data_IF_020162128714
#
_entry.id   IF_020162128714
#
_cell.length_a   1.000
_cell.length_b   1.000
_cell.length_c   1.000
_cell.angle_alpha   90.00
_cell.angle_beta   90.00
_cell.angle_gamma   90.00
#
_symmetry.space_group_name_H-M   'P 1'
#
loop_
_entity.id
_entity.type
_entity.pdbx_description
1 polymer ?
#
# COMPACT_ATOMS: atom_id res chain seq x y z
N UNK A 1 -16.24 4.10 -6.10
CA UNK A 1 -16.92 2.99 -5.92
C UNK A 1 -17.34 2.97 -4.42
N UNK A 2 -18.68 2.67 -4.57
CA UNK A 2 -19.49 2.60 -3.00
C UNK A 2 -19.56 1.26 -2.88
N UNK A 3 -20.19 1.27 -1.40
CA UNK A 3 -20.46 -0.43 -0.64
C UNK A 3 -21.21 0.14 0.76
N UNK A 4 -21.93 -0.42 1.08
CA UNK A 4 -22.20 -0.47 2.22
C UNK A 4 -22.16 -1.33 3.09
N UNK A 5 -21.79 -0.65 4.66
CA UNK A 5 -20.93 -1.53 5.92
C UNK A 5 -22.06 -1.67 6.83
N UNK A 6 -22.97 -2.58 7.15
CA UNK A 6 -23.68 -3.07 8.31
C UNK A 6 -22.78 -2.47 9.78
N UNK A 7 -23.58 -1.67 10.52
CA UNK A 7 -23.41 -1.69 12.39
C UNK A 7 -21.73 -2.69 12.40
N UNK A 8 -21.01 -1.99 12.88
CA UNK A 8 -19.93 -2.80 13.98
C UNK A 8 -18.40 -2.18 13.05
N UNK A 9 -17.49 -3.00 13.95
CA UNK A 9 -16.19 -3.03 14.15
C UNK A 9 -15.60 -3.37 12.11
N UNK A 10 -16.25 -2.88 10.92
CA UNK A 10 -16.29 -3.15 10.03
C UNK A 10 -15.54 -2.54 8.89
N UNK A 11 -14.54 -1.64 9.76
CA UNK A 11 -13.67 -0.81 8.97
C UNK A 11 -12.17 -1.48 8.24
N UNK A 12 -11.68 -0.82 7.57
CA UNK A 12 -10.67 -1.63 7.22
C UNK A 12 -9.37 -1.34 7.79
N UNK A 13 -8.89 -2.88 7.09
CA UNK A 13 -7.80 -2.78 8.26
C UNK A 13 -6.03 -3.07 7.48
N UNK A 14 -5.48 -2.42 8.32
CA UNK A 14 -3.74 -2.30 7.77
C UNK A 14 -3.09 -3.42 7.50
N UNK A 15 -2.43 -3.43 6.83
CA UNK A 15 -2.04 -5.36 6.64
C UNK A 15 0.12 -4.28 6.08
N UNK A 16 0.92 -5.37 6.72
CA UNK A 16 1.82 -4.90 6.33
C UNK A 16 2.71 -5.85 5.46
N UNK A 17 3.86 -5.69 4.59
CA UNK A 17 4.09 -6.65 3.01
C UNK A 17 4.37 -7.73 3.68
N UNK A 18 4.57 -8.48 4.77
CA UNK A 18 4.63 -9.84 5.57
C UNK A 18 3.30 -9.92 6.15
N UNK A 19 2.01 -9.34 6.20
CA UNK A 19 0.88 -9.42 6.87
C UNK A 19 0.72 -8.96 7.77
N UNK A 20 1.47 -8.64 8.64
CA UNK A 20 1.36 -8.21 10.36
C UNK A 20 0.16 -7.21 10.30
N UNK A 21 -1.15 -6.87 11.53
CA UNK A 21 -1.77 -6.06 11.80
C UNK A 21 -1.30 -4.79 12.33
N UNK A 22 -0.86 -3.98 11.34
CA UNK A 22 -0.52 -2.62 11.80
C UNK A 22 -1.55 -1.51 12.50
N UNK A 23 -2.79 -1.87 11.43
CA UNK A 23 -3.87 -1.13 11.75
C UNK A 23 -5.40 -2.02 11.58
N UNK A 24 -5.42 -2.34 13.02
CA UNK A 24 -6.17 -2.94 13.54
C UNK A 24 -8.07 -2.69 13.61
N UNK A 25 -9.04 -3.86 13.05
CA UNK A 25 -10.62 -3.40 13.74
C UNK A 25 -10.91 -3.12 15.11
N UNK A 26 -11.22 -1.89 14.71
CA UNK A 26 -11.82 -1.33 16.96
C UNK A 26 -12.69 -0.22 16.44
N UNK A 27 -12.60 0.55 15.41
CA UNK A 27 -13.60 1.50 15.18
C UNK A 27 -15.19 0.98 14.85
N UNK A 28 -15.93 1.70 15.32
CA UNK A 28 -17.62 1.75 15.03
C UNK A 28 -17.91 2.04 13.46
N UNK A 29 -18.30 1.60 12.53
CA UNK A 29 -18.64 2.11 11.18
C UNK A 29 -19.94 1.49 10.82
N UNK A 30 -20.62 2.49 9.93
CA UNK A 30 -22.43 2.13 9.92
C UNK A 30 -22.56 3.04 8.62
N UNK A 31 -22.90 2.72 7.34
CA UNK A 31 -23.49 3.17 6.35
C UNK A 31 -22.24 2.80 5.11
N UNK A 32 -22.37 3.78 4.03
CA UNK A 32 -21.11 3.87 2.72
C UNK A 32 -20.09 3.86 3.02
N UNK A 33 -19.08 2.72 2.45
CA UNK A 33 -17.46 3.21 2.06
C UNK A 33 -17.81 3.46 0.90
N UNK A 34 -16.94 4.38 0.83
CA UNK A 34 -16.57 5.54 -0.48
C UNK A 34 -15.21 5.02 -0.66
N UNK A 35 -14.59 4.73 -1.89
CA UNK A 35 -13.66 4.67 -2.25
C UNK A 35 -13.47 5.58 -4.11
N UNK A 36 -12.64 7.03 -4.05
CA UNK A 36 -11.71 7.32 -4.52
C UNK A 36 -10.32 7.14 -5.33
N UNK A 37 -9.98 7.82 -6.34
CA UNK A 37 -8.60 7.52 -6.87
C UNK A 37 -8.24 8.12 -7.91
N UNK A 38 -6.80 7.99 -8.36
CA UNK A 38 -6.65 8.11 -9.27
C UNK A 38 -5.36 7.28 -9.78
N UNK A 39 -5.02 7.28 -11.07
CA UNK A 39 -3.74 6.21 -11.91
C UNK A 39 -3.04 6.77 -12.73
N UNK A 40 -1.93 6.81 -12.91
CA UNK A 40 -1.20 7.71 -13.63
C UNK A 40 -0.16 6.28 -14.65
N UNK A 41 0.24 6.45 -15.67
CA UNK A 41 1.62 5.54 -16.23
C UNK A 41 1.99 5.84 -17.76
N UNK A 42 3.32 6.20 -17.50
CA UNK A 42 3.50 6.85 -18.79
C UNK A 42 5.43 5.71 -18.85
N UNK A 43 5.29 5.42 -19.90
CA UNK A 43 6.26 4.26 -20.23
C UNK A 43 7.03 4.49 -21.93
N UNK A 44 8.31 6.08 -21.39
CA UNK A 44 8.91 5.95 -22.47
C UNK A 44 9.89 5.15 -23.06
N UNK A 45 10.34 4.37 -24.22
CA UNK A 45 11.40 3.72 -24.30
C UNK A 45 11.54 2.61 -23.04
N UNK A 46 12.72 2.52 -22.94
CA UNK A 46 13.43 1.85 -21.61
C UNK A 46 13.25 1.81 -20.50
N UNK A 47 12.12 2.84 -20.51
CA UNK A 47 11.28 3.65 -18.45
C UNK A 47 10.34 3.23 -18.80
N UNK A 48 9.81 3.24 -17.69
CA UNK A 48 7.96 3.46 -17.33
C UNK A 48 8.17 4.37 -15.73
N UNK A 49 7.52 4.64 -15.28
CA UNK A 49 6.97 5.30 -13.83
C UNK A 49 5.21 5.23 -13.83
N UNK A 50 4.70 4.59 -12.63
CA UNK A 50 3.48 4.59 -12.68
C UNK A 50 3.17 5.30 -10.88
N UNK A 51 1.86 5.57 -10.67
CA UNK A 51 1.76 6.25 -9.79
C UNK A 51 0.12 5.62 -9.37
N UNK A 52 -0.10 5.43 -8.17
CA UNK A 52 -1.85 5.72 -7.23
C UNK A 52 -1.57 6.48 -6.31
N UNK A 53 -3.00 7.09 -6.36
CA UNK A 53 -3.71 7.64 -4.58
C UNK A 53 -5.01 7.43 -5.02
N UNK A 54 -5.04 6.59 -3.54
CA UNK A 54 -6.02 6.02 -2.88
C UNK A 54 -7.03 6.77 -1.96
N UNK A 55 -8.24 7.04 -1.79
CA UNK A 55 -8.61 7.44 -0.44
C UNK A 55 -9.84 6.74 -0.48
N UNK A 56 -10.45 5.89 1.22
CA UNK A 56 -11.42 5.16 1.41
C UNK A 56 -11.76 5.91 2.00
N UNK A 57 -13.60 5.93 2.61
CA UNK A 57 -13.81 6.60 3.90
C UNK A 57 -14.96 5.63 4.29
N UNK A 58 -14.79 5.11 5.45
CA UNK A 58 -15.82 4.04 6.19
C UNK A 58 -17.33 5.17 6.73
N UNK A 59 -18.45 5.66 6.44
CA UNK A 59 -19.42 6.31 7.21
C UNK A 59 -19.47 5.59 8.37
N UNK A 60 -19.80 6.78 9.82
CA UNK A 60 -19.58 6.49 11.20
C UNK A 60 -21.35 6.63 11.54
N UNK A 61 -22.17 6.21 10.78
CA UNK A 61 -23.72 7.21 10.99
C UNK A 61 -24.09 6.31 12.27
N UNK A 62 -24.86 6.98 13.23
CA UNK A 62 -25.34 6.71 14.41
C UNK A 62 -24.46 5.70 15.28
N UNK A 63 -23.42 5.75 15.44
CA UNK A 63 -21.93 5.27 16.13
C UNK A 63 -21.59 6.03 17.09
N UNK A 64 -21.95 7.33 17.19
CA UNK A 64 -21.11 8.21 17.98
C UNK A 64 -22.33 8.01 19.60
N UNK A 65 -22.14 8.88 20.74
CA UNK A 65 -22.52 8.32 21.95
C UNK A 65 -24.02 9.06 22.48
N UNK A 66 -23.96 10.06 21.16
CA UNK A 66 -25.19 10.85 21.46
C UNK A 66 -25.00 12.29 22.32
N UNK A 67 -25.53 13.98 21.90
CA UNK A 67 -25.67 14.34 23.12
C UNK A 67 -27.15 14.30 23.82
N UNK A 68 -27.19 15.10 24.55
CA UNK A 68 -28.22 15.30 25.79
C UNK A 68 -28.98 15.93 24.64
N UNK A 69 -29.62 15.91 23.82
CA UNK A 69 -30.61 16.44 23.21
C UNK A 69 -30.92 15.54 22.03
N UNK A 70 -29.68 14.43 21.84
CA UNK A 70 -30.06 12.72 21.10
C UNK A 70 -30.07 13.17 19.35
N UNK A 71 -30.21 14.42 19.23
CA UNK A 71 -30.51 15.43 17.48
C UNK A 71 -29.53 14.79 16.70
N UNK A 72 -28.33 14.44 16.65
CA UNK A 72 -27.17 13.48 15.78
C UNK A 72 -26.04 13.14 16.53
N UNK A 73 -25.78 11.55 16.11
CA UNK A 73 -24.71 10.49 16.73
C UNK A 73 -24.50 9.99 15.32
N UNK A 74 -24.00 10.93 14.56
CA UNK A 74 -22.94 10.62 13.64
C UNK A 74 -21.46 10.82 14.24
N UNK A 75 -21.05 10.27 13.40
CA UNK A 75 -19.62 10.38 13.88
C UNK A 75 -18.73 10.83 12.69
N UNK A 76 -17.85 11.67 12.33
CA UNK A 76 -16.85 12.03 11.61
C UNK A 76 -16.16 10.56 10.38
N UNK A 77 -16.54 10.60 9.27
CA UNK A 77 -15.74 9.40 8.46
C UNK A 77 -14.57 8.86 8.36
N UNK A 78 -14.39 7.56 8.50
CA UNK A 78 -13.04 7.28 9.46
C UNK A 78 -12.48 6.93 8.09
N UNK A 79 -11.37 7.58 7.90
CA UNK A 79 -10.27 7.36 6.60
C UNK A 79 -9.28 6.78 6.56
N UNK A 80 -9.31 5.82 5.36
CA UNK A 80 -7.80 5.60 4.95
C UNK A 80 -7.19 5.86 3.52
N UNK A 81 -6.26 6.04 3.53
CA UNK A 81 -5.58 7.07 2.88
C UNK A 81 -3.87 5.81 2.12
N UNK A 82 -3.91 5.72 1.08
CA UNK A 82 -2.97 4.70 0.22
C UNK A 82 -2.55 5.14 -1.25
N UNK A 83 -0.99 4.91 -1.36
CA UNK A 83 -0.44 5.94 -2.51
C UNK A 83 0.75 4.94 -2.79
N UNK A 84 0.91 4.63 -3.88
CA UNK A 84 2.35 4.81 -4.43
C UNK A 84 3.22 5.33 -5.72
N UNK A 85 4.47 6.05 -5.70
CA UNK A 85 5.38 5.96 -6.84
C UNK A 85 6.15 4.65 -7.40
N UNK A 86 6.22 4.67 -8.51
CA UNK A 86 6.95 3.21 -9.03
C UNK A 86 7.78 3.51 -10.40
N UNK A 87 9.35 3.41 -10.31
CA UNK A 87 9.38 3.36 -11.81
C UNK A 87 10.84 2.11 -11.93
N UNK A 88 10.81 2.07 -13.31
CA UNK A 88 11.68 0.97 -13.85
C UNK A 88 12.34 1.01 -15.02
N UNK A 89 13.74 0.87 -15.42
CA UNK A 89 14.69 1.06 -16.54
C UNK A 89 15.14 0.14 -16.70
N UNK A 90 14.54 -0.60 -18.22
CA UNK A 90 15.95 -1.44 -18.94
C UNK A 90 17.37 -0.92 -19.09
N UNK A 91 18.47 -1.36 -18.62
CA UNK A 91 19.58 -0.52 -18.54
C UNK A 91 20.06 -0.88 -20.17
N UNK A 92 19.89 -2.39 -20.41
CA UNK A 92 20.49 -2.80 -21.28
C UNK A 92 19.37 -2.44 -22.80
N UNK A 93 18.43 -1.50 -22.56
CA UNK A 93 17.70 -0.64 -23.84
C UNK A 93 16.95 -1.21 -24.07
N UNK A 94 16.38 -2.49 -23.60
CA UNK A 94 15.01 -3.39 -23.94
C UNK A 94 13.51 -2.22 -24.27
N UNK A 95 12.63 -2.56 -25.01
CA UNK A 95 11.29 -1.82 -25.07
C UNK A 95 10.59 -2.46 -23.78
N UNK A 96 9.55 -2.00 -23.51
CA UNK A 96 8.64 -2.51 -22.01
C UNK A 96 7.51 -2.49 -22.59
N UNK A 97 7.60 -2.54 -24.09
CA UNK A 97 6.11 -2.58 -24.86
C UNK A 97 5.78 -4.04 -24.99
N UNK A 98 4.85 -4.54 -24.37
CA UNK A 98 4.97 -6.41 -24.66
C UNK A 98 5.37 -7.29 -23.68
N UNK A 99 6.40 -6.52 -23.15
CA UNK A 99 7.33 -7.25 -22.17
C UNK A 99 8.74 -7.38 -22.50
N UNK A 100 9.40 -7.25 -21.92
CA UNK A 100 11.01 -7.31 -21.49
C UNK A 100 11.62 -9.03 -22.13
N UNK A 101 11.75 -8.98 -23.36
CA UNK A 101 12.74 -9.50 -24.61
C UNK A 101 14.03 -9.34 -24.69
N UNK A 102 15.12 -10.50 -23.77
CA UNK A 102 16.23 -10.05 -24.07
C UNK A 102 16.91 -10.04 -25.56
N UNK A 103 17.43 -8.74 -26.04
CA UNK A 103 18.11 -8.98 -27.29
C UNK A 103 19.68 -9.61 -27.38
N UNK A 104 19.85 -9.55 -26.52
CA UNK A 104 20.98 -11.14 -26.29
C UNK A 104 21.28 -11.70 -25.13
N UNK A 105 19.93 -12.67 -25.18
CA UNK A 105 19.60 -13.96 -24.44
C UNK A 105 21.13 -14.88 -24.04
N UNK A 106 20.91 -14.95 -22.73
CA UNK A 106 22.31 -15.68 -22.06
C UNK A 106 21.98 -17.60 -22.20
N UNK A 107 22.88 -18.35 -22.46
CA UNK A 107 23.79 -17.99 -22.42
C UNK A 107 24.74 -17.51 -23.61
N UNK A 108 23.70 -18.00 -25.00
CA UNK A 108 24.56 -18.28 -25.97
C UNK A 108 24.79 -16.68 -26.70
N UNK A 109 24.38 -15.47 -26.61
CA UNK A 109 24.82 -14.63 -27.25
C UNK A 109 24.26 -13.10 -26.65
N UNK A 110 24.47 -13.57 -25.33
CA UNK A 110 25.06 -12.38 -24.22
C UNK A 110 24.65 -12.33 -22.77
N UNK A 111 24.61 -11.20 -22.06
CA UNK A 111 23.91 -11.71 -21.01
C UNK A 111 22.82 -11.59 -20.14
N UNK A 112 21.74 -11.34 -21.53
CA UNK A 112 20.38 -10.98 -20.89
C UNK A 112 19.92 -9.54 -20.97
N UNK A 113 19.05 -9.30 -20.04
CA UNK A 113 18.29 -8.16 -20.25
C UNK A 113 18.35 -7.42 -18.63
N UNK A 114 18.59 -6.30 -18.34
CA UNK A 114 18.88 -5.95 -16.84
C UNK A 114 17.62 -4.46 -16.87
N UNK A 115 16.89 -4.79 -15.37
CA UNK A 115 16.17 -4.09 -15.64
C UNK A 115 15.85 -3.37 -14.15
N UNK A 116 16.37 -1.99 -13.64
CA UNK A 116 16.49 -1.62 -12.33
C UNK A 116 14.77 -1.26 -12.24
N UNK A 117 14.52 -1.03 -11.13
CA UNK A 117 13.48 -0.79 -10.32
C UNK A 117 13.16 0.00 -8.82
N UNK A 118 12.10 1.01 -9.04
CA UNK A 118 12.41 1.46 -7.37
C UNK A 118 11.06 1.73 -7.08
N UNK A 119 10.27 1.94 -6.51
CA UNK A 119 8.86 2.02 -5.64
C UNK A 119 8.85 2.74 -4.30
N UNK A 120 8.15 3.98 -3.92
CA UNK A 120 8.06 4.25 -2.73
C UNK A 120 6.56 4.44 -2.39
N UNK A 121 5.82 3.91 -1.16
CA UNK A 121 4.39 3.37 -0.83
C UNK A 121 3.92 4.19 0.49
N UNK A 122 3.01 4.62 0.78
CA UNK A 122 2.28 4.80 1.87
C UNK A 122 1.11 4.34 1.86
N UNK A 123 0.83 4.01 3.34
CA UNK A 123 -0.66 3.46 4.05
C UNK A 123 -0.74 4.42 4.97
N UNK A 124 -1.82 5.24 5.16
CA UNK A 124 -2.21 5.74 6.44
C UNK A 124 -3.58 5.40 6.68
N UNK A 125 -4.41 5.27 7.98
CA UNK A 125 -5.45 5.32 8.66
C UNK A 125 -5.52 5.80 9.80
N UNK A 126 -6.89 5.84 10.14
CA UNK A 126 -7.41 6.71 11.20
C UNK A 126 -7.35 8.72 10.94
N UNK A 127 -7.89 8.90 11.55
CA UNK A 127 -8.49 10.55 12.11
C UNK A 127 -10.09 10.62 11.73
N UNK A 128 -10.43 11.42 12.16
CA UNK A 128 -11.59 12.18 11.77
C UNK A 128 -11.92 13.50 12.19
N UNK A 129 -12.65 14.16 13.84
CA UNK A 129 -13.10 15.28 14.16
C UNK A 129 -11.45 15.49 14.65
N UNK A 130 -10.96 16.82 14.40
CA UNK A 130 -9.67 16.92 14.99
C UNK A 130 -9.58 18.09 16.45
N UNK A 131 -10.64 18.54 16.51
CA UNK A 131 -11.15 19.29 17.72
C UNK A 131 -10.84 18.29 19.06
N UNK A 132 -10.95 16.87 19.36
CA UNK A 132 -10.45 15.81 19.97
C UNK A 132 -9.38 15.29 19.87
N UNK A 133 -8.72 15.16 21.09
CA UNK A 133 -7.48 14.33 20.96
C UNK A 133 -7.99 13.21 20.67
N UNK A 134 -6.75 12.42 19.70
CA UNK A 134 -6.68 11.41 19.31
C UNK A 134 -7.11 10.41 19.89
N UNK A 135 -7.94 9.44 20.22
CA UNK A 135 -8.32 7.81 20.95
C UNK A 135 -8.43 6.65 20.18
N UNK A 136 -8.31 5.64 21.17
CA UNK A 136 -8.29 4.74 20.25
C UNK A 136 -9.79 3.99 20.99
N UNK A 137 -10.45 4.50 21.47
CA UNK A 137 -12.00 4.31 21.67
C UNK A 137 -12.42 3.88 20.65
N UNK A 138 -13.38 2.99 20.65
CA UNK A 138 -14.46 2.30 19.32
C UNK A 138 -15.47 3.50 18.97
N UNK A 139 -15.68 4.52 19.75
CA UNK A 139 -16.58 5.40 19.03
C UNK A 139 -15.77 6.35 19.63
N UNK A 140 -14.47 6.89 19.71
CA UNK A 140 -13.63 7.97 18.85
C UNK A 140 -14.17 9.08 18.26
N UNK A 141 -14.33 9.99 18.09
CA UNK A 141 -14.67 11.07 17.08
C UNK A 141 -13.15 11.34 16.21
N UNK A 142 -12.09 11.46 17.10
CA UNK A 142 -10.93 11.17 16.47
C UNK A 142 -10.13 9.78 16.48
N UNK A 143 -10.43 9.48 15.60
CA UNK A 143 -9.67 7.92 15.61
C UNK A 143 -8.36 7.89 15.75
N UNK A 144 -7.33 7.73 16.57
CA UNK A 144 -5.72 7.50 16.64
C UNK A 144 -5.68 6.36 15.63
N UNK A 145 -5.05 7.21 14.80
CA UNK A 145 -4.49 6.24 13.45
C UNK A 145 -3.16 5.26 13.64
N UNK A 146 -2.43 5.23 12.50
CA UNK A 146 -1.19 4.33 12.28
C UNK A 146 -0.82 4.56 10.99
N UNK A 147 0.48 4.98 11.01
CA UNK A 147 0.82 4.99 9.21
C UNK A 147 1.80 3.97 8.54
N UNK A 148 1.72 3.07 7.78
CA UNK A 148 3.33 2.26 7.09
C UNK A 148 3.88 3.86 5.76
N UNK A 149 4.83 3.27 5.80
CA UNK A 149 5.66 3.48 4.38
C UNK A 149 7.08 2.77 4.12
N UNK A 150 6.82 2.03 2.79
CA UNK A 150 8.05 1.42 2.11
C UNK A 150 8.69 1.50 1.22
N UNK A 151 10.06 1.54 0.83
CA UNK A 151 10.66 1.60 -0.22
C UNK A 151 11.33 0.12 -0.83
N UNK A 152 11.09 -0.30 -1.98
CA UNK A 152 11.62 -1.20 -2.45
C UNK A 152 12.74 -0.50 -3.40
N UNK A 153 13.50 -1.47 -3.81
CA UNK A 153 14.57 -1.33 -4.52
C UNK A 153 14.90 -2.82 -5.31
N UNK A 154 14.75 -3.04 -6.89
CA UNK A 154 14.62 -4.09 -7.21
C UNK A 154 15.46 -4.09 -8.18
N UNK A 155 15.91 -5.54 -8.73
CA UNK A 155 16.56 -6.01 -10.11
C UNK A 155 16.13 -6.86 -10.47
N UNK A 156 15.82 -7.03 -11.98
CA UNK A 156 15.09 -7.89 -12.37
C UNK A 156 16.20 -8.24 -13.78
N UNK A 157 16.56 -9.95 -13.64
CA UNK A 157 17.85 -10.06 -14.72
C UNK A 157 16.82 -11.26 -15.66
N UNK A 158 16.53 -11.01 -16.79
CA UNK A 158 15.76 -11.52 -17.75
C UNK A 158 17.24 -12.07 -18.97
N UNK A 159 17.28 -13.63 -18.15
CA UNK A 159 18.37 -14.35 -18.63
C UNK A 159 18.29 -14.53 -20.36
N UNK A 160 16.57 -15.23 -20.61
CA UNK A 160 16.15 -15.10 -21.54
C UNK A 160 14.69 -15.28 -22.04
N UNK A 161 14.09 -15.39 -22.83
CA UNK A 161 12.50 -16.19 -22.68
C UNK A 161 11.73 -16.32 -21.53
N UNK A 162 12.84 -17.61 -21.24
CA UNK A 162 12.10 -18.60 -20.32
C UNK A 162 12.41 -18.61 -19.05
N UNK A 163 13.93 -17.83 -18.76
CA UNK A 163 14.09 -17.31 -17.10
C UNK A 163 14.41 -15.93 -17.04
N UNK A 164 13.53 -15.63 -15.64
CA UNK A 164 13.62 -14.36 -15.25
C UNK A 164 14.30 -14.16 -14.11
N UNK A 165 15.63 -13.68 -13.24
CA UNK A 165 15.93 -13.35 -12.00
C UNK A 165 15.31 -12.28 -11.00
N UNK A 166 14.33 -12.20 -10.23
CA UNK A 166 14.30 -11.12 -9.08
C UNK A 166 14.63 -11.09 -8.28
N UNK A 167 15.32 -9.88 -7.88
CA UNK A 167 16.07 -9.26 -6.40
C UNK A 167 15.08 -7.85 -5.53
N UNK A 168 15.01 -8.04 -5.04
CA UNK A 168 14.59 -6.87 -4.08
C UNK A 168 14.57 -6.80 -2.83
N UNK A 169 15.61 -5.50 -2.42
CA UNK A 169 15.69 -5.20 -1.31
C UNK A 169 14.44 -4.37 -0.46
N UNK A 170 13.99 -4.40 0.61
CA UNK A 170 12.49 -3.47 1.51
C UNK A 170 13.00 -3.55 2.42
N UNK A 171 12.72 -2.02 2.61
CA UNK A 171 12.48 -1.20 3.99
C UNK A 171 11.13 -0.81 4.01
N UNK A 172 10.60 -1.45 5.23
CA UNK A 172 8.90 -0.80 5.91
C UNK A 172 9.21 -0.06 7.06
N UNK A 173 8.42 0.80 7.22
CA UNK A 173 8.51 1.50 8.73
C UNK A 173 7.30 1.49 8.89
N UNK A 174 6.96 1.80 10.16
CA UNK A 174 5.51 1.87 10.66
C UNK A 174 6.10 2.59 11.93
N UNK A 175 4.58 3.64 12.09
CA UNK A 175 4.67 5.21 12.81
C UNK A 175 4.90 4.29 14.36
N UNK A 176 3.44 3.41 14.90
CA UNK A 176 3.54 2.97 15.74
C UNK A 176 4.41 1.41 16.01
N UNK A 177 5.71 1.46 16.43
CA UNK A 177 6.27 0.40 16.61
C UNK A 177 5.90 -0.67 17.31
N UNK A 178 4.78 -0.63 18.02
CA UNK A 178 4.08 -1.75 19.16
C UNK A 178 3.46 -2.54 17.80
N UNK A 179 3.46 -1.76 17.31
CA UNK A 179 2.47 -2.77 15.51
C UNK A 179 3.06 -3.10 14.02
N UNK A 180 4.53 -3.20 14.49
CA UNK A 180 6.06 -3.53 13.98
C UNK A 180 5.67 -4.99 13.43
N UNK A 181 5.80 -5.92 12.15
CA UNK A 181 5.96 -7.00 12.36
C UNK A 181 7.28 -7.71 13.28
N UNK A 182 8.01 -6.42 13.62
CA UNK A 182 9.04 -7.08 14.47
C UNK A 182 9.02 -6.13 15.92
N UNK A 183 8.41 -6.80 16.75
CA UNK A 183 8.12 -6.21 17.96
C UNK A 183 9.12 -4.95 18.35
N UNK A 184 8.84 -4.07 19.16
CA UNK A 184 9.63 -2.52 19.47
C UNK A 184 10.23 -2.17 17.58
N UNK A 185 10.88 -2.65 17.21
CA UNK A 185 11.44 -2.47 15.77
C UNK A 185 10.27 -0.97 15.25
N UNK A 186 10.53 0.17 14.79
CA UNK A 186 9.94 0.90 14.46
C UNK A 186 9.87 0.94 12.21
N UNK A 187 11.12 0.06 12.24
CA UNK A 187 11.84 -0.71 10.78
C UNK A 187 12.17 -1.86 10.58
N UNK A 188 11.80 -2.46 9.69
CA UNK A 188 12.69 -4.15 9.43
C UNK A 188 12.99 -3.50 8.01
N UNK A 189 14.33 -4.10 7.89
CA UNK A 189 14.75 -4.59 6.30
C UNK A 189 14.46 -6.29 5.55
N UNK A 190 13.96 -6.56 4.62
CA UNK A 190 13.68 -8.08 4.16
C UNK A 190 14.07 -7.84 2.76
N UNK A 191 15.23 -8.90 2.34
CA UNK A 191 15.39 -9.13 0.81
C UNK A 191 14.66 -10.62 0.52
N UNK A 192 13.98 -9.89 -0.47
CA UNK A 192 13.33 -11.24 -1.78
C UNK A 192 13.98 -11.67 -2.53
N UNK A 193 14.16 -12.66 -3.07
CA UNK A 193 14.62 -13.38 -4.63
C UNK A 193 13.11 -14.23 -5.03
N UNK A 194 13.45 -13.93 -6.51
CA UNK A 194 12.42 -14.61 -7.39
C UNK A 194 13.05 -15.24 -8.24
N UNK A 195 12.64 -16.77 -8.72
CA UNK A 195 13.07 -16.99 -9.46
C UNK A 195 11.80 -17.83 -10.56
N UNK A 196 11.85 -17.56 -11.93
CA UNK A 196 10.65 -17.44 -12.53
C UNK A 196 10.82 -17.75 -13.91
N UNK A 197 10.35 -19.03 -14.26
CA UNK A 197 10.44 -19.81 -15.27
C UNK A 197 8.89 -19.76 -16.32
N UNK A 198 9.11 -19.63 -17.32
CA UNK A 198 7.86 -19.11 -18.06
C UNK A 198 7.75 -20.21 -19.20
N UNK A 199 7.10 -21.31 -19.81
CA UNK A 199 6.61 -22.90 -20.75
C UNK A 199 5.77 -22.47 -21.67
#
# INVERSE_FOLDING_TARGET
>A
MRSDLPEGQNHLQGRTIFGTRFFRRGFYVNGPRQRTGIDVSWSPGPASVSAEYLRVEDARRGVGVGDENGLDNDLAPLPARGWYVGGTWALTGEKKAGGIEPRRPFPLHGPGAIEIAARYEGLRFGGGDMSEPPSRSPRAANAAGNAEGIVTLGVNWYLNRFIRMQLNGIRERVEDASASPVPGRASVWTVACRLQFVM
#
